data_IF_090100642848
#
_entry.id   IF_090100642848
#
_cell.length_a   1.000
_cell.length_b   1.000
_cell.length_c   1.000
_cell.angle_alpha   90.00
_cell.angle_beta   90.00
_cell.angle_gamma   90.00
#
_symmetry.space_group_name_H-M   'P 1'
#
loop_
_entity.id
_entity.type
_entity.pdbx_description
1 polymer ?
#
# COMPACT_ATOMS: atom_id res chain seq x y z
N UNK A 1 -3.52 -11.12 26.43
CA UNK A 1 -2.83 -10.32 25.99
C UNK A 1 -2.87 -10.08 24.57
N UNK A 2 -3.49 -8.33 23.92
CA UNK A 2 -3.59 -8.45 21.98
C UNK A 2 -2.31 -8.05 21.68
N UNK A 3 -1.73 -8.66 21.01
CA UNK A 3 -0.90 -7.82 19.80
C UNK A 3 -1.70 -6.62 18.49
N UNK A 4 -0.82 -5.50 18.79
CA UNK A 4 -1.48 -4.45 17.61
C UNK A 4 -0.71 -4.64 16.36
N UNK A 5 -1.00 -4.97 15.55
CA UNK A 5 -0.37 -4.64 14.00
C UNK A 5 -0.70 -3.54 13.87
N UNK A 6 0.55 -2.47 13.67
CA UNK A 6 0.41 -1.74 12.74
C UNK A 6 1.29 -1.00 11.36
N UNK A 7 0.44 -0.48 10.69
CA UNK A 7 0.73 -0.39 9.26
C UNK A 7 1.74 1.22 9.14
N UNK A 8 2.82 0.99 8.84
CA UNK A 8 4.23 1.70 8.84
C UNK A 8 4.09 2.69 7.70
N UNK A 9 3.84 1.18 6.27
CA UNK A 9 4.56 2.09 5.12
C UNK A 9 2.92 1.28 4.31
N UNK A 10 2.48 1.98 3.69
CA UNK A 10 1.59 1.43 2.73
C UNK A 10 1.82 1.58 1.25
N UNK A 11 2.63 0.42 0.95
CA UNK A 11 3.45 1.07 -0.34
C UNK A 11 2.92 -0.63 -1.26
N UNK A 12 3.11 -0.25 -2.71
CA UNK A 12 3.18 -0.95 -3.23
C UNK A 12 4.25 -0.97 -4.71
N UNK A 13 4.33 -2.08 -5.42
CA UNK A 13 5.07 -2.45 -6.30
C UNK A 13 4.52 -2.24 -7.39
N UNK A 14 4.29 -2.28 -8.73
CA UNK A 14 3.53 -2.07 -10.12
C UNK A 14 4.54 -2.86 -10.87
N UNK A 15 3.87 -3.57 -11.32
CA UNK A 15 4.93 -4.50 -11.43
C UNK A 15 4.59 -4.78 -13.29
N UNK A 16 3.89 -3.78 -13.83
CA UNK A 16 4.18 -3.40 -15.21
C UNK A 16 4.75 -2.42 -15.80
N UNK A 17 4.64 -0.71 -14.73
CA UNK A 17 5.60 -0.06 -14.95
C UNK A 17 7.22 0.34 -14.09
N UNK A 18 6.76 -0.88 -13.52
CA UNK A 18 7.58 -0.89 -12.11
C UNK A 18 8.02 0.68 -11.06
N UNK A 19 6.82 1.13 -11.44
CA UNK A 19 7.16 2.38 -9.87
C UNK A 19 6.26 1.42 -8.95
N UNK A 20 7.27 2.08 -7.76
CA UNK A 20 6.70 2.16 -6.68
C UNK A 20 5.80 3.45 -5.64
N UNK A 21 4.72 3.13 -5.13
CA UNK A 21 3.89 3.73 -4.80
C UNK A 21 3.33 3.57 -3.53
N UNK A 22 3.19 5.02 -2.67
CA UNK A 22 3.09 4.86 -1.45
C UNK A 22 1.75 5.98 -0.90
N UNK A 23 1.33 5.42 -0.14
CA UNK A 23 -0.01 6.19 0.76
C UNK A 23 0.48 7.03 1.58
N UNK A 24 0.63 7.63 2.16
CA UNK A 24 1.58 8.58 3.22
C UNK A 24 -0.20 9.11 4.20
N UNK A 25 -1.32 9.16 3.99
CA UNK A 25 -2.11 10.08 4.53
C UNK A 25 -3.81 9.25 4.29
N UNK A 26 -4.45 9.73 5.11
CA UNK A 26 -5.38 8.87 5.05
C UNK A 26 -5.92 9.93 3.85
N UNK A 27 -6.99 8.75 2.86
CA UNK A 27 -7.17 9.49 1.50
C UNK A 27 -6.46 9.72 0.99
N UNK A 28 -4.98 9.64 0.97
CA UNK A 28 -3.79 9.75 -0.25
C UNK A 28 -3.75 8.82 -1.52
N UNK A 29 -4.87 9.36 -1.97
CA UNK A 29 -4.61 7.84 -3.12
C UNK A 29 -3.78 8.52 -4.25
N UNK A 30 -2.92 7.34 -4.56
CA UNK A 30 -1.26 7.46 -5.27
C UNK A 30 -1.90 6.32 -6.30
N UNK A 31 -1.70 6.74 -7.53
CA UNK A 31 -2.17 5.69 -8.65
C UNK A 31 -0.50 5.43 -9.60
N UNK A 32 0.33 4.56 -9.97
CA UNK A 32 1.20 4.16 -10.80
C UNK A 32 1.15 4.70 -12.26
N UNK A 33 2.47 5.15 -12.78
CA UNK A 33 2.60 5.72 -13.85
C UNK A 33 1.58 5.35 -15.35
N UNK A 34 1.30 3.82 -15.15
CA UNK A 34 0.67 3.42 -16.50
C UNK A 34 -0.78 2.84 -15.58
N UNK A 35 -1.16 3.21 -14.64
CA UNK A 35 -2.50 3.29 -13.91
C UNK A 35 -2.91 1.96 -13.84
N UNK A 36 -2.02 0.89 -13.72
CA UNK A 36 -3.00 -0.33 -13.60
C UNK A 36 -3.23 -0.61 -12.21
N UNK A 37 -2.54 0.39 -11.37
CA UNK A 37 -2.98 -0.05 -10.22
C UNK A 37 -2.54 1.11 -9.44
N UNK A 38 -3.26 0.86 -7.80
CA UNK A 38 -3.22 2.11 -6.96
C UNK A 38 -2.99 2.18 -5.47
N UNK A 39 -3.06 2.71 -5.02
CA UNK A 39 -2.91 2.91 -3.26
C UNK A 39 -3.39 3.94 -2.59
N UNK A 40 -4.21 3.83 -1.31
CA UNK A 40 -5.01 4.61 -0.68
C UNK A 40 -4.89 4.09 0.77
N UNK A 41 -4.98 4.78 1.80
CA UNK A 41 -5.51 5.16 2.75
C UNK A 41 -4.61 5.40 4.25
N UNK A 42 -3.17 5.41 3.64
CA UNK A 42 -2.32 5.78 4.15
C UNK A 42 -1.84 4.89 6.04
N UNK A 43 -2.04 5.23 6.64
CA UNK A 43 -1.52 4.31 7.97
C UNK A 43 -2.75 4.21 8.34
N UNK A 44 -4.29 4.75 8.07
CA UNK A 44 -5.34 3.88 8.58
C UNK A 44 -6.29 3.04 7.85
N UNK A 45 -5.71 2.47 6.93
CA UNK A 45 -5.60 1.47 6.36
C UNK A 45 -5.30 1.13 4.92
N UNK A 46 -5.17 -0.11 4.38
CA UNK A 46 -4.53 -0.39 2.93
C UNK A 46 -5.44 -0.33 2.16
N UNK A 47 -5.67 0.14 1.32
CA UNK A 47 -6.74 0.18 0.04
C UNK A 47 -5.62 0.04 -1.03
N UNK A 48 -5.79 -1.13 -1.67
CA UNK A 48 -5.15 -1.54 -2.86
C UNK A 48 -5.90 -2.06 -4.14
N UNK A 49 -6.01 -0.92 -5.26
CA UNK A 49 -6.58 -1.62 -6.51
C UNK A 49 -5.64 -1.80 -7.65
N UNK A 50 -6.52 -2.84 -8.58
CA UNK A 50 -5.45 -3.22 -9.86
C UNK A 50 -5.77 -4.80 -9.43
N UNK A 51 -5.35 -5.43 -10.88
CA UNK A 51 -5.08 -7.08 -10.45
C UNK A 51 -4.41 -7.63 -9.81
N UNK A 52 -4.41 -8.47 -8.76
CA UNK A 52 -3.45 -9.07 -8.13
C UNK A 52 -2.21 -9.49 -8.18
N UNK A 53 -1.84 -9.83 -9.50
CA UNK A 53 -0.73 -10.53 -10.23
C UNK A 53 0.03 -9.08 -11.07
N UNK A 54 -0.78 -7.93 -10.90
CA UNK A 54 -0.29 -7.19 -11.18
C UNK A 54 0.88 -6.23 -10.67
N UNK A 55 0.97 -5.72 -8.77
CA UNK A 55 1.35 -5.42 -8.61
C UNK A 55 1.86 -6.21 -7.01
N UNK A 56 2.66 -5.64 -6.43
CA UNK A 56 3.70 -6.42 -5.09
C UNK A 56 3.67 -6.03 -3.91
N UNK A 57 2.80 -6.30 -2.85
CA UNK A 57 2.79 -5.98 -1.61
C UNK A 57 4.25 -5.52 -0.56
N UNK A 58 4.96 -3.91 -0.89
CA UNK A 58 6.30 -3.39 -0.21
C UNK A 58 5.60 -3.23 0.99
N UNK A 59 4.21 -3.56 1.73
CA UNK A 59 4.12 -2.56 3.25
C UNK A 59 4.58 -3.20 4.13
N UNK A 60 5.10 -2.31 5.30
CA UNK A 60 5.66 -2.72 6.69
C UNK A 60 4.94 -2.35 7.90
N UNK A 61 5.02 -3.64 8.60
CA UNK A 61 4.08 -3.13 9.55
C UNK A 61 4.68 -3.45 11.15
N UNK A 62 4.06 -2.74 11.64
CA UNK A 62 5.22 -3.16 13.19
C UNK A 62 3.89 -3.64 14.36
N UNK A 63 4.16 -4.81 15.31
CA UNK A 63 3.49 -5.09 16.00
C UNK A 63 4.48 -4.75 17.40
N UNK A 64 3.32 -4.70 18.29
CA UNK A 64 3.26 -3.46 19.51
C UNK A 64 2.35 -4.45 20.25
N UNK A 65 2.78 -4.57 21.43
CA UNK A 65 2.30 -5.17 22.45
C UNK A 65 1.63 -4.36 23.61
#
# INVERSE_FOLDING_TARGET
MSAKKILIRNRIKCLKCGDIIESKYTHDFVQCSCGACFVDGGHDYMRIGGEKEDWEDLSEWEIVE
#
